data_IF_782366888381
#
_entry.id   IF_782366888381
#
_cell.length_a   1.000
_cell.length_b   1.000
_cell.length_c   1.000
_cell.angle_alpha   90.00
_cell.angle_beta   90.00
_cell.angle_gamma   90.00
#
_symmetry.space_group_name_H-M   'P 1'
#
loop_
_entity.id
_entity.type
_entity.pdbx_description
1 polymer ?
#
# COMPACT_ATOMS: atom_id res chain seq x y z
N UNK A 1 -32.59 -4.43 14.14
CA UNK A 1 -31.30 -3.87 13.69
C UNK A 1 -31.24 -4.43 12.30
N UNK A 2 -30.58 -3.70 11.27
CA UNK A 2 -30.79 -4.04 9.72
C UNK A 2 -29.69 -4.77 9.85
N UNK A 3 -29.37 -5.90 8.70
CA UNK A 3 -28.41 -6.43 8.70
C UNK A 3 -27.10 -5.40 8.28
N UNK A 4 -26.67 -5.73 8.23
CA UNK A 4 -24.82 -4.82 8.49
C UNK A 4 -24.98 -5.46 6.24
N UNK A 5 -24.84 -4.46 5.55
CA UNK A 5 -24.77 -4.49 4.30
C UNK A 5 -23.53 -5.27 4.08
N UNK A 6 -24.21 -6.82 3.04
CA UNK A 6 -22.63 -7.59 3.14
C UNK A 6 -22.33 -7.00 2.04
N UNK A 7 -21.95 -6.30 1.36
CA UNK A 7 -21.33 -5.26 -0.14
C UNK A 7 -20.20 -4.29 1.29
N UNK A 8 -20.74 -4.16 2.01
CA UNK A 8 -19.62 -3.25 2.85
C UNK A 8 -17.88 -3.54 3.21
N UNK A 9 -17.58 -5.08 2.60
CA UNK A 9 -16.46 -5.64 2.42
C UNK A 9 -16.30 -6.34 0.66
N UNK A 10 -16.82 -5.57 -0.39
CA UNK A 10 -16.47 -6.07 -1.77
C UNK A 10 -14.98 -5.12 -2.16
N UNK A 11 -13.81 -5.98 -1.83
CA UNK A 11 -12.52 -5.09 -2.37
C UNK A 11 -13.28 -4.69 -3.81
N UNK A 12 -12.26 -3.29 -4.06
CA UNK A 12 -12.77 -3.10 -5.78
C UNK A 12 -11.97 -3.97 -6.62
N UNK A 13 -12.08 -4.75 -7.75
CA UNK A 13 -11.57 -5.25 -8.45
C UNK A 13 -10.10 -4.76 -8.79
N UNK A 14 -9.86 -3.44 -8.92
CA UNK A 14 -8.07 -2.86 -9.40
C UNK A 14 -7.83 -3.16 -7.58
N UNK A 15 -8.24 -3.31 -6.66
CA UNK A 15 -7.35 -3.13 -5.66
C UNK A 15 -6.42 -4.46 -5.37
N UNK A 16 -5.35 -4.40 -5.21
CA UNK A 16 -4.58 -5.48 -5.02
C UNK A 16 -4.78 -6.70 -4.03
N UNK A 17 -4.24 -8.36 -3.97
CA UNK A 17 -4.91 -9.41 -3.25
C UNK A 17 -4.73 -8.45 -1.20
N UNK A 18 -5.49 -9.26 -0.36
CA UNK A 18 -5.46 -9.12 0.91
C UNK A 18 -3.97 -8.99 1.44
N UNK A 19 -3.00 -9.77 0.80
CA UNK A 19 -1.26 -9.58 1.31
C UNK A 19 -1.11 -8.54 1.35
N UNK A 20 -1.01 -8.08 -0.17
CA UNK A 20 -0.41 -7.19 -0.12
C UNK A 20 -0.84 -5.87 0.44
N UNK A 21 -2.19 -5.66 0.24
CA UNK A 21 -2.84 -4.13 1.10
C UNK A 21 -2.24 -4.52 2.38
N UNK A 22 -2.19 -5.83 3.09
CA UNK A 22 -1.70 -5.57 4.36
C UNK A 22 0.04 -5.12 5.04
N UNK A 23 0.69 -5.56 3.60
CA UNK A 23 2.24 -5.24 3.47
C UNK A 23 1.92 -3.56 3.17
N UNK A 24 0.85 -2.74 2.43
CA UNK A 24 1.02 -1.58 2.17
C UNK A 24 0.77 -0.77 3.84
N UNK A 25 -0.28 -1.61 4.46
CA UNK A 25 -0.62 -1.03 5.65
C UNK A 25 0.80 -1.00 6.61
N UNK A 26 1.42 -2.15 6.28
CA UNK A 26 2.52 -2.22 7.61
C UNK A 26 3.59 -1.38 6.42
N UNK A 27 4.02 -1.05 5.60
CA UNK A 27 4.54 0.08 5.02
C UNK A 27 4.68 1.19 5.31
N UNK A 28 3.65 1.87 4.94
CA UNK A 28 2.76 3.15 5.53
C UNK A 28 2.79 3.59 7.39
N UNK A 29 2.86 2.51 7.81
CA UNK A 29 3.03 2.32 9.16
C UNK A 29 4.52 2.64 9.39
N UNK A 30 5.48 2.00 8.84
CA UNK A 30 7.27 2.33 8.80
C UNK A 30 7.22 4.16 8.58
N UNK A 31 6.72 4.17 7.35
CA UNK A 31 6.79 5.33 6.76
C UNK A 31 6.37 6.43 7.23
N UNK A 32 5.30 6.59 8.04
CA UNK A 32 4.65 7.69 9.03
C UNK A 32 5.25 7.70 10.39
N UNK A 33 5.81 6.62 10.95
CA UNK A 33 6.96 6.30 12.14
C UNK A 33 8.17 7.11 11.40
N UNK A 34 8.65 7.02 10.47
CA UNK A 34 9.95 7.70 10.20
C UNK A 34 9.46 9.77 9.96
N UNK A 35 8.35 9.54 9.64
CA UNK A 35 7.77 11.41 9.67
C UNK A 35 7.75 11.84 10.65
N UNK A 36 7.20 10.78 11.87
CA UNK A 36 7.21 11.59 13.22
C UNK A 36 8.06 11.86 13.89
N UNK A 37 9.13 10.47 14.18
CA UNK A 37 10.14 10.33 15.10
C UNK A 37 11.74 10.34 14.24
N UNK A 38 11.54 10.58 13.12
CA UNK A 38 12.86 10.23 12.04
C UNK A 38 13.85 9.01 11.89
N UNK A 39 12.66 8.09 12.19
CA UNK A 39 13.48 6.24 12.36
C UNK A 39 14.31 6.57 11.03
N UNK A 40 15.00 5.55 10.83
CA UNK A 40 15.57 4.50 10.01
C UNK A 40 14.64 4.13 9.00
N UNK A 41 14.81 4.14 7.00
CA UNK A 41 13.57 3.31 6.31
C UNK A 41 13.95 1.94 6.02
N UNK A 42 15.16 1.50 6.84
CA UNK A 42 15.45 -0.11 6.70
C UNK A 42 14.06 -1.08 6.86
N UNK A 43 13.52 -0.96 7.44
CA UNK A 43 12.07 -1.84 7.47
C UNK A 43 11.28 -1.49 6.47
N UNK A 44 10.95 -0.35 6.27
CA UNK A 44 10.16 0.21 4.36
C UNK A 44 11.08 -0.49 3.48
N UNK A 45 12.21 -0.26 3.08
CA UNK A 45 12.78 -0.87 2.38
C UNK A 45 12.32 -2.29 2.44
N UNK A 46 12.51 -3.16 3.10
CA UNK A 46 12.27 -4.63 3.43
C UNK A 46 10.90 -4.98 3.08
N UNK A 47 10.20 -3.90 3.25
CA UNK A 47 8.76 -4.38 2.86
C UNK A 47 8.32 -3.96 1.40
N UNK A 48 9.29 -3.08 0.81
CA UNK A 48 8.90 -2.70 -0.46
C UNK A 48 9.56 -4.22 -1.51
N UNK A 49 10.55 -4.73 -1.06
CA UNK A 49 11.09 -5.35 -1.39
C UNK A 49 10.17 -6.91 -1.23
N UNK A 50 9.53 -7.27 -0.14
CA UNK A 50 9.07 -7.97 0.05
C UNK A 50 7.36 -8.09 -0.93
N UNK A 51 6.86 -6.79 -1.43
CA UNK A 51 5.48 -6.98 -2.17
C UNK A 51 6.24 -7.26 -3.40
N UNK A 52 7.38 -6.57 -4.01
CA UNK A 52 7.70 -6.69 -5.56
C UNK A 52 7.92 -7.96 -5.68
N UNK A 53 8.20 -8.91 -4.44
CA UNK A 53 7.98 -10.70 -4.92
C UNK A 53 6.71 -11.23 -5.18
N UNK A 54 5.34 -10.51 -5.42
CA UNK A 54 4.17 -10.74 -5.49
C UNK A 54 4.20 -10.80 -7.01
N UNK A 55 3.25 -11.90 -7.62
CA UNK A 55 3.47 -12.10 -9.04
C UNK A 55 2.78 -11.05 -9.54
N UNK A 56 2.13 -10.35 -9.02
CA UNK A 56 1.04 -9.26 -9.29
C UNK A 56 2.33 -8.01 -9.91
N UNK A 57 3.19 -7.70 -9.34
CA UNK A 57 4.55 -7.18 -9.58
C UNK A 57 5.57 -7.51 -10.58
N UNK A 58 5.49 -8.79 -10.96
CA UNK A 58 6.48 -9.29 -12.40
C UNK A 58 5.37 -9.55 -13.33
N UNK A 59 6.88 -9.72 -14.72
CA UNK A 59 6.43 -9.36 -16.03
C UNK A 59 5.21 -8.25 -16.35
N UNK A 60 5.46 -7.28 -15.58
CA UNK A 60 4.78 -5.72 -16.13
C UNK A 60 4.71 -5.33 -17.37
N UNK A 61 3.59 -5.40 -17.87
CA UNK A 61 3.64 -4.58 -19.53
C UNK A 61 3.80 -2.55 -19.03
N UNK A 62 3.65 -2.58 -17.54
CA UNK A 62 4.20 -0.74 -17.53
C UNK A 62 5.49 -1.14 -16.19
N UNK A 63 5.60 0.49 -15.97
CA UNK A 63 6.42 0.76 -15.05
C UNK A 63 6.08 0.11 -14.07
N UNK A 64 7.04 -0.61 -13.04
CA UNK A 64 6.62 -1.28 -11.54
C UNK A 64 6.14 -0.08 -10.80
N UNK A 65 7.29 1.13 -10.92
CA UNK A 65 7.06 2.15 -9.64
C UNK A 65 5.63 2.80 -9.93
N UNK A 66 4.76 2.73 -11.18
CA UNK A 66 3.52 2.86 -11.64
C UNK A 66 2.66 1.79 -10.96
N UNK A 67 2.74 1.01 -11.19
CA UNK A 67 1.85 -0.05 -10.63
C UNK A 67 1.75 0.03 -9.37
N UNK A 68 3.36 -0.16 -8.23
CA UNK A 68 3.05 0.07 -6.96
C UNK A 68 2.20 1.59 -6.24
N UNK A 69 2.93 2.47 -7.14
CA UNK A 69 1.77 3.52 -7.02
C UNK A 69 0.44 3.41 -6.86
N UNK A 70 -0.31 3.05 -8.09
CA UNK A 70 -1.81 2.85 -7.94
C UNK A 70 -2.14 1.57 -7.25
N UNK A 71 -1.42 0.86 -7.00
CA UNK A 71 -1.64 -0.16 -5.53
C UNK A 71 -1.83 0.25 -4.33
N UNK A 72 -0.75 1.41 -3.92
CA UNK A 72 -1.14 1.95 -2.65
C UNK A 72 -2.16 2.79 -2.47
N UNK A 73 -1.85 4.10 -3.49
CA UNK A 73 -3.31 4.66 -3.98
C UNK A 73 -4.63 3.88 -3.50
N UNK A 74 -4.64 2.67 -4.35
CA UNK A 74 -6.08 2.33 -4.16
C UNK A 74 -6.26 1.62 -2.61
N UNK A 75 -5.00 0.72 -1.74
CA UNK A 75 -5.09 0.34 -1.01
C UNK A 75 -5.69 1.44 0.04
N UNK A 76 -5.12 2.62 0.31
CA UNK A 76 -5.79 3.94 0.83
C UNK A 76 -6.75 3.93 0.84
N UNK A 77 -7.04 4.47 -0.68
CA UNK A 77 -8.30 4.65 -0.56
C UNK A 77 -9.85 3.86 -0.41
N UNK A 78 -9.17 2.22 -0.26
CA UNK A 78 -9.99 1.26 0.18
C UNK A 78 -9.68 1.03 1.72
N UNK A 79 -8.72 1.29 2.81
CA UNK A 79 -9.39 1.71 4.11
C UNK A 79 -9.66 3.47 4.36
N UNK A 80 -10.38 4.27 3.32
CA UNK A 80 -10.31 4.97 3.77
C UNK A 80 -9.02 6.38 4.22
N UNK A 81 -8.08 5.79 4.10
CA UNK A 81 -6.93 6.60 4.58
C UNK A 81 -6.02 6.94 3.65
N UNK A 82 -6.50 8.38 2.25
CA UNK A 82 -5.50 8.53 1.40
C UNK A 82 -4.94 9.53 1.94
N UNK A 83 -4.82 10.32 3.19
CA UNK A 83 -3.76 10.98 3.59
C UNK A 83 -2.87 10.12 4.07
N UNK A 84 -2.71 8.88 4.04
CA UNK A 84 -1.47 8.68 4.25
C UNK A 84 -1.05 8.00 2.57
N UNK A 85 -1.00 8.33 1.65
CA UNK A 85 -0.77 7.76 0.70
C UNK A 85 0.00 9.11 0.11
N UNK A 86 -0.98 10.29 0.62
CA UNK A 86 -0.22 11.49 0.12
C UNK A 86 1.22 12.08 0.81
N UNK A 87 0.92 11.41 2.43
CA UNK A 87 2.19 11.70 3.03
C UNK A 87 3.18 10.88 2.84
N UNK A 88 3.57 9.13 2.45
CA UNK A 88 3.72 8.25 2.14
C UNK A 88 4.65 8.20 1.30
N UNK A 89 3.80 8.32 -0.27
CA UNK A 89 4.81 7.87 -1.18
C UNK A 89 5.49 8.50 -1.72
N UNK A 90 5.83 9.72 -1.48
CA UNK A 90 6.72 10.68 -2.05
C UNK A 90 8.13 10.33 -1.21
N UNK A 91 7.94 10.08 0.33
CA UNK A 91 8.91 8.79 0.37
C UNK A 91 8.83 6.77 -0.59
N UNK A 92 8.05 6.09 -0.19
CA UNK A 92 8.63 4.97 -0.87
C UNK A 92 9.21 4.98 -1.88
N UNK A 93 8.47 6.39 -2.97
CA UNK A 93 9.29 6.23 -4.27
C UNK A 93 10.48 5.97 -4.53
N UNK A 94 11.24 6.68 -3.22
CA UNK A 94 12.86 6.84 -3.35
C UNK A 94 13.25 5.84 -2.41
N UNK A 95 12.72 4.88 -2.32
CA UNK A 95 12.94 3.64 -1.75
C UNK A 95 13.40 2.37 -2.89
#
# INVERSE_FOLDING_TARGET
MEPLDKNYFVVPSHCPQQEIRSLFSDLTNKVLHHIDYGSDLTGARKLVEQILQYERYQNLDEPIQQRLENDLLSTCHYWEELYRYDLCWPIIRTL
#
